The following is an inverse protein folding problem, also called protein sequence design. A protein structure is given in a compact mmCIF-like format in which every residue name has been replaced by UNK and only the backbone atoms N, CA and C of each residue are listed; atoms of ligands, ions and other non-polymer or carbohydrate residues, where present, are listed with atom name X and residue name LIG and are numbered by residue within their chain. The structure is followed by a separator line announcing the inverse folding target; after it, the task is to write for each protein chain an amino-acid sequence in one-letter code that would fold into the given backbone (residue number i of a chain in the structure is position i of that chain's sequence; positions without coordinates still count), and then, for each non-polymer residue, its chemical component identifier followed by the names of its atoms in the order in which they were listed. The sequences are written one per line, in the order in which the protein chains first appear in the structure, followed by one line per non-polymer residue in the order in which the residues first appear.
data_IF_794598476720
#
_entry.id   IF_794598476720
#
_cell.length_a   1.000
_cell.length_b   1.000
_cell.length_c   1.000
_cell.angle_alpha   90.00
_cell.angle_beta   90.00
_cell.angle_gamma   90.00
#
_symmetry.space_group_name_H-M   'P 1'
#
loop_
_entity.id
_entity.type
_entity.pdbx_description
1 polymer ?
#
# COMPACT_ATOMS: atom_id res chain seq x y z
N UNK A 1 -8.87 -5.13 -39.30
CA UNK A 1 -8.37 -6.15 -38.17
C UNK A 1 -9.86 -7.08 -38.29
N UNK A 2 -9.87 -8.44 -37.89
CA UNK A 2 -11.05 -9.37 -37.94
C UNK A 2 -11.47 -8.79 -36.59
N UNK A 3 -12.75 -8.32 -36.16
CA UNK A 3 -13.58 -8.44 -35.21
C UNK A 3 -13.79 -9.62 -35.18
N UNK A 4 -13.65 -10.27 -33.58
CA UNK A 4 -14.15 -11.67 -33.87
C UNK A 4 -15.82 -11.28 -32.81
N UNK A 5 -16.59 -11.72 -33.65
CA UNK A 5 -18.33 -11.60 -33.38
C UNK A 5 -18.33 -13.36 -32.92
N UNK A 6 -18.35 -12.73 -31.06
CA UNK A 6 -18.64 -14.38 -30.89
C UNK A 6 -20.28 -14.13 -30.83
N UNK A 7 -20.58 -15.22 -31.97
CA UNK A 7 -21.85 -15.29 -31.66
C UNK A 7 -22.50 -17.35 -31.75
N UNK A 8 -23.72 -17.09 -31.05
CA UNK A 8 -24.20 -18.73 -30.96
C UNK A 8 -23.92 -19.52 -29.40
N UNK A 9 -24.13 -18.19 -28.14
CA UNK A 9 -24.28 -18.68 -26.87
C UNK A 9 -25.98 -19.37 -26.47
N UNK A 10 -27.04 -19.30 -27.76
CA UNK A 10 -28.33 -19.62 -27.34
C UNK A 10 -28.47 -21.32 -27.15
N UNK A 11 -27.54 -22.01 -27.70
CA UNK A 11 -27.41 -23.44 -26.95
C UNK A 11 -27.00 -24.07 -25.67
N UNK A 12 -26.35 -22.73 -24.86
CA UNK A 12 -25.47 -22.89 -23.79
C UNK A 12 -26.69 -22.49 -22.52
N UNK A 13 -27.30 -22.99 -22.25
CA UNK A 13 -28.40 -22.86 -20.82
C UNK A 13 -28.09 -22.60 -19.76
N UNK A 14 -27.04 -22.76 -19.55
CA UNK A 14 -26.47 -24.06 -18.27
C UNK A 14 -25.11 -23.25 -18.21
N UNK A 15 -24.38 -22.10 -19.01
CA UNK A 15 -23.26 -21.61 -19.13
C UNK A 15 -23.44 -20.97 -18.10
N UNK A 16 -22.69 -21.37 -16.61
CA UNK A 16 -22.45 -20.28 -15.44
C UNK A 16 -20.86 -19.11 -15.81
N UNK A 17 -20.08 -19.67 -16.32
CA UNK A 17 -18.56 -19.36 -15.84
C UNK A 17 -18.22 -19.03 -17.69
N UNK A 18 -17.89 -17.74 -18.36
CA UNK A 18 -17.55 -17.69 -19.56
C UNK A 18 -15.76 -16.75 -18.98
N UNK A 19 -14.90 -17.18 -19.78
CA UNK A 19 -13.59 -16.91 -19.58
C UNK A 19 -13.49 -16.53 -21.05
N UNK A 20 -13.21 -15.02 -21.74
CA UNK A 20 -13.11 -14.24 -23.05
C UNK A 20 -11.86 -13.81 -22.78
N UNK A 21 -11.02 -13.75 -21.57
CA UNK A 21 -10.01 -12.67 -21.81
C UNK A 21 -8.65 -12.75 -22.75
N UNK A 22 -7.95 -12.02 -23.10
CA UNK A 22 -6.90 -11.75 -23.84
C UNK A 22 -7.26 -11.98 -25.74
N UNK A 23 -8.50 -11.38 -26.17
CA UNK A 23 -9.06 -11.30 -27.02
C UNK A 23 -9.22 -10.48 -28.02
N UNK A 24 -10.23 -9.82 -29.34
CA UNK A 24 -10.45 -8.62 -29.45
C UNK A 24 -12.17 -8.11 -29.92
N UNK A 25 -12.41 -8.21 -28.33
CA UNK A 25 -14.12 -8.40 -28.27
C UNK A 25 -14.11 -6.81 -28.03
N UNK A 26 -14.83 -6.21 -28.78
CA UNK A 26 -15.65 -5.06 -28.25
C UNK A 26 -16.96 -4.64 -28.11
N UNK A 27 -17.52 -5.40 -27.78
CA UNK A 27 -18.48 -5.07 -27.02
C UNK A 27 -19.19 -6.43 -26.23
N UNK A 28 -20.08 -6.02 -25.03
CA UNK A 28 -20.51 -7.34 -24.31
C UNK A 28 -22.13 -7.64 -24.86
N UNK A 29 -22.27 -7.14 -26.08
CA UNK A 29 -23.94 -7.85 -26.63
C UNK A 29 -23.49 -8.84 -26.72
N UNK A 30 -22.49 -9.73 -27.13
CA UNK A 30 -23.40 -11.84 -27.13
C UNK A 30 -23.45 -12.02 -25.86
N UNK A 31 -23.52 -11.04 -24.55
CA UNK A 31 -23.18 -12.31 -23.21
C UNK A 31 -24.62 -11.85 -22.99
N UNK A 32 -25.65 -10.61 -23.15
CA UNK A 32 -26.65 -9.60 -22.70
C UNK A 32 -27.60 -10.57 -22.23
N UNK A 33 -27.69 -12.01 -23.04
CA UNK A 33 -29.11 -12.76 -22.99
C UNK A 33 -28.84 -14.36 -22.03
N UNK A 34 -27.21 -14.19 -21.58
CA UNK A 34 -27.30 -16.01 -20.85
C UNK A 34 -27.32 -15.69 -19.59
N UNK A 35 -29.08 -15.66 -19.71
CA UNK A 35 -29.31 -15.80 -18.00
C UNK A 35 -28.39 -16.72 -16.66
N UNK A 36 -28.53 -18.01 -17.07
CA UNK A 36 -27.52 -18.81 -15.75
C UNK A 36 -25.81 -17.73 -15.50
N UNK A 37 -25.52 -17.15 -16.69
CA UNK A 37 -24.52 -16.82 -16.24
C UNK A 37 -24.03 -16.09 -15.10
N UNK A 38 -23.08 -16.77 -14.10
CA UNK A 38 -22.64 -15.77 -12.85
C UNK A 38 -21.73 -15.28 -12.64
N UNK A 39 -20.54 -15.64 -13.55
CA UNK A 39 -19.05 -15.47 -14.15
C UNK A 39 -18.54 -14.63 -15.08
N UNK A 40 -18.41 -13.85 -15.55
CA UNK A 40 -17.59 -13.31 -16.62
C UNK A 40 -16.03 -12.80 -16.72
N UNK A 41 -15.71 -13.15 -17.81
CA UNK A 41 -14.10 -12.60 -17.93
C UNK A 41 -14.11 -12.05 -19.12
N UNK A 42 -13.63 -10.76 -19.00
CA UNK A 42 -13.97 -9.68 -20.10
C UNK A 42 -12.34 -9.52 -20.01
N UNK A 43 -11.23 -9.59 -19.32
CA UNK A 43 -9.83 -9.02 -19.33
C UNK A 43 -9.17 -8.85 -20.82
N UNK A 44 -8.36 -7.53 -20.62
CA UNK A 44 -7.65 -7.83 -21.87
C UNK A 44 -8.13 -7.84 -23.66
N UNK A 45 -9.22 -7.05 -23.42
CA UNK A 45 -9.72 -6.91 -24.83
C UNK A 45 -9.95 -5.56 -25.60
N UNK A 46 -11.02 -4.98 -26.35
CA UNK A 46 -10.67 -4.06 -26.62
C UNK A 46 -11.88 -2.70 -26.40
N UNK A 47 -13.18 -3.36 -25.55
CA UNK A 47 -14.56 -2.90 -25.07
C UNK A 47 -14.35 -1.44 -24.48
N UNK A 48 -15.62 -0.61 -24.99
CA UNK A 48 -15.37 0.85 -24.71
C UNK A 48 -16.82 1.33 -24.15
N UNK A 49 -17.71 0.68 -24.32
CA UNK A 49 -18.83 0.72 -23.73
C UNK A 49 -19.69 -0.53 -23.27
N UNK A 50 -20.37 -0.29 -22.01
CA UNK A 50 -20.87 -1.40 -20.61
C UNK A 50 -22.30 -1.72 -22.22
N UNK A 51 -22.91 -0.83 -21.36
CA UNK A 51 -24.64 -0.90 -22.14
C UNK A 51 -25.29 -2.21 -21.52
N UNK A 52 -24.84 -2.41 -20.45
CA UNK A 52 -25.83 -3.25 -19.67
C UNK A 52 -27.32 -2.68 -19.23
N UNK A 53 -27.86 -2.14 -19.60
CA UNK A 53 -29.44 -1.37 -19.29
C UNK A 53 -30.35 -2.29 -19.23
N UNK A 54 -30.46 -2.74 -20.44
CA UNK A 54 -31.35 -3.88 -21.25
C UNK A 54 -30.74 -5.28 -21.74
N UNK A 55 -30.50 -5.86 -20.14
CA UNK A 55 -29.64 -7.39 -19.76
C UNK A 55 -30.54 -8.44 -19.21
N UNK A 56 -30.15 -9.68 -19.69
CA UNK A 56 -30.79 -10.87 -18.62
C UNK A 56 -29.95 -11.53 -17.64
N UNK A 57 -28.97 -10.50 -17.45
CA UNK A 57 -27.60 -11.47 -16.91
C UNK A 57 -28.18 -11.20 -15.81
N UNK A 58 -29.20 -11.34 -14.58
CA UNK A 58 -29.66 -11.57 -13.32
C UNK A 58 -29.13 -12.22 -12.57
N UNK A 59 -28.30 -13.22 -12.74
CA UNK A 59 -27.48 -13.91 -12.11
C UNK A 59 -26.18 -13.62 -11.91
N UNK A 60 -25.47 -12.93 -12.95
CA UNK A 60 -23.90 -12.57 -12.75
C UNK A 60 -23.59 -11.38 -11.78
N UNK A 61 -22.61 -12.32 -11.10
CA UNK A 61 -22.49 -11.82 -9.84
C UNK A 61 -20.61 -11.51 -9.85
N UNK A 62 -20.18 -11.97 -11.01
CA UNK A 62 -18.59 -11.44 -10.86
C UNK A 62 -18.29 -10.93 -12.17
N UNK A 63 -17.97 -10.13 -12.83
CA UNK A 63 -17.43 -9.24 -13.42
C UNK A 63 -16.20 -8.43 -14.18
N UNK A 64 -15.49 -9.02 -14.74
CA UNK A 64 -13.72 -8.68 -15.48
C UNK A 64 -13.90 -7.75 -16.18
N UNK A 65 -13.45 -6.67 -16.27
CA UNK A 65 -13.21 -5.70 -17.26
C UNK A 65 -12.00 -5.17 -17.42
N UNK A 66 -11.32 -5.45 -16.74
CA UNK A 66 -9.91 -4.93 -16.83
C UNK A 66 -9.07 -4.99 -17.64
N UNK A 67 -8.29 -4.10 -17.92
CA UNK A 67 -7.50 -3.79 -19.58
C UNK A 67 -8.16 -3.82 -21.01
N UNK A 68 -9.07 -2.93 -20.83
CA UNK A 68 -10.15 -2.92 -21.83
C UNK A 68 -9.63 -1.26 -21.92
N UNK A 69 -10.70 -0.91 -23.02
CA UNK A 69 -10.91 1.14 -23.19
C UNK A 69 -11.89 1.87 -22.87
N UNK A 70 -12.70 1.12 -21.38
CA UNK A 70 -13.74 1.84 -21.30
C UNK A 70 -13.43 3.26 -20.66
N UNK A 71 -14.60 4.24 -20.87
CA UNK A 71 -14.57 5.62 -20.66
C UNK A 71 -15.40 6.07 -20.09
N UNK A 72 -16.63 5.02 -19.29
CA UNK A 72 -17.86 6.00 -18.56
C UNK A 72 -18.18 4.70 -18.18
N UNK A 73 -18.39 4.37 -16.50
CA UNK A 73 -18.95 3.44 -15.95
C UNK A 73 -20.45 3.99 -16.06
N UNK A 74 -20.71 3.26 -17.07
CA UNK A 74 -22.82 3.44 -16.79
C UNK A 74 -23.11 1.82 -17.02
N UNK A 75 -24.52 2.18 -16.82
CA UNK A 75 -25.62 0.99 -16.96
C UNK A 75 -25.61 -0.27 -16.17
N UNK A 76 -24.47 -0.57 -15.75
CA UNK A 76 -24.01 -1.31 -14.37
C UNK A 76 -25.07 -1.94 -14.00
N UNK A 77 -25.64 -0.92 -13.24
CA UNK A 77 -26.98 -1.20 -12.27
C UNK A 77 -27.98 -2.29 -12.91
N UNK A 78 -27.82 -2.34 -14.48
CA UNK A 78 -28.76 -3.68 -14.93
C UNK A 78 -28.44 -4.98 -14.49
N UNK A 79 -27.10 -4.76 -13.55
CA UNK A 79 -26.38 -6.21 -13.24
C UNK A 79 -27.07 -6.81 -11.35
N UNK A 80 -28.22 -6.81 -11.45
CA UNK A 80 -28.52 -6.77 -9.72
C UNK A 80 -28.14 -7.51 -8.95
N UNK A 81 -27.73 -8.74 -9.16
CA UNK A 81 -27.06 -9.34 -8.66
C UNK A 81 -25.25 -9.74 -8.33
N UNK A 82 -24.84 -8.51 -8.87
CA UNK A 82 -23.33 -8.42 -8.91
C UNK A 82 -22.64 -8.16 -7.70
N UNK A 83 -21.46 -8.51 -7.68
CA UNK A 83 -20.87 -8.22 -6.18
C UNK A 83 -19.18 -8.41 -6.24
N UNK A 84 -18.65 -8.36 -7.65
CA UNK A 84 -17.65 -8.29 -7.84
C UNK A 84 -17.64 -7.58 -9.21
N UNK A 85 -16.87 -6.23 -9.16
CA UNK A 85 -16.61 -5.78 -10.13
C UNK A 85 -15.06 -4.93 -10.67
N UNK A 86 -14.47 -5.64 -11.38
CA UNK A 86 -12.96 -5.51 -12.29
C UNK A 86 -12.92 -4.59 -13.21
N UNK A 87 -12.93 -3.09 -12.79
CA UNK A 87 -12.25 -2.02 -14.36
C UNK A 87 -10.86 -1.68 -13.74
N UNK A 88 -9.87 -2.50 -13.27
CA UNK A 88 -8.50 -1.58 -13.40
C UNK A 88 -7.99 -1.61 -15.06
N UNK A 89 -7.29 -0.63 -15.23
CA UNK A 89 -6.79 -0.51 -16.28
C UNK A 89 -7.54 -0.17 -17.14
N UNK A 90 -8.55 1.43 -16.78
CA UNK A 90 -9.15 1.39 -18.23
C UNK A 90 -9.04 3.27 -18.50
N UNK A 91 -10.14 3.72 -18.71
CA UNK A 91 -10.06 5.31 -19.63
C UNK A 91 -11.34 5.57 -18.71
N UNK A 92 -11.26 5.15 -17.84
CA UNK A 92 -13.16 5.77 -17.00
C UNK A 92 -12.65 7.02 -16.95
N UNK A 93 -13.42 8.02 -17.02
CA UNK A 93 -13.70 9.13 -16.24
C UNK A 93 -14.47 9.70 -15.75
N UNK A 94 -15.62 9.40 -15.46
CA UNK A 94 -17.35 9.51 -15.25
C UNK A 94 -17.66 8.49 -14.51
N UNK A 95 -18.40 8.17 -13.51
CA UNK A 95 -19.38 7.36 -13.22
C UNK A 95 -20.66 7.91 -12.81
N UNK A 96 -21.73 7.17 -14.08
CA UNK A 96 -23.07 7.25 -14.19
C UNK A 96 -23.77 6.30 -13.77
N UNK A 97 -24.53 6.08 -12.48
CA UNK A 97 -25.34 5.34 -11.58
C UNK A 97 -26.96 5.89 -11.37
N UNK A 98 -27.45 5.28 -12.04
CA UNK A 98 -29.04 6.07 -11.82
C UNK A 98 -29.45 5.17 -10.30
N UNK A 99 -29.61 4.33 -9.90
CA UNK A 99 -29.92 3.16 -8.51
C UNK A 99 -28.39 3.13 -8.24
N UNK A 100 -28.46 2.87 -6.70
CA UNK A 100 -27.54 2.14 -5.66
C UNK A 100 -27.38 1.05 -6.24
N UNK A 101 -26.49 0.54 -6.21
CA UNK A 101 -25.94 -0.84 -6.51
C UNK A 101 -25.78 -1.87 -4.80
N UNK A 102 -26.67 -2.25 -4.58
CA UNK A 102 -27.01 -2.46 -2.77
C UNK A 102 -26.17 -4.12 -2.70
N UNK A 103 -25.87 -4.71 -3.81
CA UNK A 103 -25.48 -6.30 -3.84
C UNK A 103 -23.69 -6.01 -4.06
N UNK A 104 -23.13 -4.68 -4.54
CA UNK A 104 -21.71 -4.80 -5.06
C UNK A 104 -20.95 -4.95 -3.34
N UNK A 105 -19.83 -5.44 -3.73
CA UNK A 105 -19.02 -5.88 -2.68
C UNK A 105 -18.04 -5.84 -2.44
N UNK A 106 -17.08 -5.65 -3.62
CA UNK A 106 -16.14 -5.30 -4.52
C UNK A 106 -15.43 -4.57 -5.43
N UNK A 107 -15.55 -3.17 -5.96
CA UNK A 107 -15.45 -2.87 -6.76
C UNK A 107 -13.57 -2.11 -7.26
N UNK A 108 -13.06 -1.86 -8.18
CA UNK A 108 -11.88 -1.68 -8.38
C UNK A 108 -11.74 -1.45 -9.85
N UNK A 109 -11.11 0.21 -9.75
CA UNK A 109 -11.04 1.07 -10.48
C UNK A 109 -9.83 1.90 -10.42
N UNK A 110 -8.89 1.32 -10.06
CA UNK A 110 -7.58 1.35 -10.13
C UNK A 110 -7.08 1.77 -11.99
N UNK A 111 -6.27 2.73 -12.34
CA UNK A 111 -5.56 2.77 -12.99
C UNK A 111 -6.49 3.78 -14.26
N UNK A 112 -7.37 4.44 -13.87
CA UNK A 112 -8.45 5.21 -14.77
C UNK A 112 -7.78 7.00 -14.75
N UNK A 113 -9.31 7.46 -14.91
CA UNK A 113 -8.99 8.94 -14.72
C UNK A 113 -9.92 9.79 -14.24
N UNK A 114 -10.65 9.31 -13.28
CA UNK A 114 -11.44 9.49 -12.64
C UNK A 114 -11.32 10.75 -11.64
N UNK A 115 -11.77 12.06 -11.52
CA UNK A 115 -11.86 13.18 -11.03
C UNK A 115 -12.29 13.49 -9.49
N UNK A 116 -13.11 12.42 -9.37
CA UNK A 116 -14.20 12.40 -8.43
C UNK A 116 -14.78 10.92 -8.22
N UNK A 117 -15.32 10.60 -6.45
CA UNK A 117 -15.74 9.55 -6.69
C UNK A 117 -17.05 9.53 -5.48
N UNK A 118 -18.14 9.26 -5.75
CA UNK A 118 -19.70 9.10 -4.56
C UNK A 118 -19.46 7.79 -4.22
N UNK A 119 -19.41 7.62 -3.25
CA UNK A 119 -19.53 6.27 -2.26
C UNK A 119 -21.14 5.75 -2.25
N UNK A 120 -22.09 6.54 -2.33
CA UNK A 120 -23.17 6.71 -1.89
C UNK A 120 -24.09 5.50 -2.97
N UNK A 121 -23.49 5.34 -3.94
CA UNK A 121 -23.89 4.62 -4.99
C UNK A 121 -23.56 3.42 -4.49
N UNK A 122 -22.89 2.66 -3.96
CA UNK A 122 -22.33 1.47 -3.63
C UNK A 122 -22.48 1.09 -2.05
N UNK A 123 -23.96 0.89 -1.27
CA UNK A 123 -24.07 1.27 0.06
C UNK A 123 -23.43 0.00 0.71
N UNK A 124 -23.26 -1.15 0.30
CA UNK A 124 -22.59 -2.38 0.87
C UNK A 124 -21.08 -3.13 0.57
N UNK A 125 -20.34 -2.10 -0.42
CA UNK A 125 -19.05 -2.08 -0.38
C UNK A 125 -18.12 -2.40 0.81
N UNK A 126 -17.39 -3.44 0.61
CA UNK A 126 -16.22 -4.17 1.53
C UNK A 126 -14.75 -3.57 1.11
N UNK A 127 -14.53 -3.71 -0.07
CA UNK A 127 -13.18 -3.60 -1.15
C UNK A 127 -13.78 -2.03 -2.20
N UNK A 128 -12.80 -1.38 -1.62
CA UNK A 128 -12.64 -0.29 -3.01
C UNK A 128 -11.44 0.17 -3.22
N UNK A 129 -11.22 0.11 -4.76
CA UNK A 129 -9.54 0.21 -5.45
C UNK A 129 -9.71 1.61 -6.06
N UNK A 130 -9.23 2.62 -5.95
CA UNK A 130 -9.22 4.02 -6.29
C UNK A 130 -7.57 4.18 -7.17
N UNK A 131 -6.71 3.42 -6.73
CA UNK A 131 -5.14 3.87 -7.13
C UNK A 131 -4.77 4.37 -8.16
N UNK A 132 -3.99 5.35 -8.50
CA UNK A 132 -3.49 5.49 -9.57
C UNK A 132 -4.97 6.38 -10.61
N UNK A 133 -5.74 7.32 -9.92
CA UNK A 133 -6.59 8.10 -10.61
C UNK A 133 -6.17 9.52 -10.51
N UNK A 134 -7.05 10.58 -10.81
CA UNK A 134 -6.48 12.38 -10.64
C UNK A 134 -7.99 12.50 -9.41
N UNK A 135 -8.36 12.02 -8.85
CA UNK A 135 -9.15 11.83 -7.34
C UNK A 135 -9.14 13.21 -7.15
N UNK A 136 -10.08 14.57 -7.06
CA UNK A 136 -9.49 15.41 -6.01
C UNK A 136 -10.46 15.41 -4.65
N UNK A 137 -11.84 14.73 -4.81
CA UNK A 137 -13.08 14.95 -3.86
C UNK A 137 -13.23 12.75 -3.69
N UNK A 138 -14.05 12.82 -2.49
CA UNK A 138 -14.36 11.71 -2.27
C UNK A 138 -15.84 11.87 -1.59
N UNK A 139 -17.12 11.49 -1.71
CA UNK A 139 -17.80 11.97 -1.26
C UNK A 139 -18.89 10.65 -0.98
N UNK A 140 -20.24 10.70 0.16
CA UNK A 140 -20.62 9.65 0.29
C UNK A 140 -20.33 8.62 0.84
N UNK A 141 -18.97 8.69 1.18
CA UNK A 141 -17.98 7.75 2.09
C UNK A 141 -18.84 7.31 3.96
N UNK A 142 -19.65 8.27 4.30
CA UNK A 142 -20.54 7.88 5.32
C UNK A 142 -21.94 6.80 4.74
N UNK A 143 -21.93 6.40 3.97
CA UNK A 143 -23.14 5.59 3.16
C UNK A 143 -22.34 4.00 2.73
N UNK A 144 -20.95 3.94 3.09
CA UNK A 144 -20.35 2.81 2.69
C UNK A 144 -19.61 2.38 4.09
N UNK A 145 -20.39 2.07 5.34
CA UNK A 145 -20.27 1.71 6.65
C UNK A 145 -19.82 0.43 7.18
N UNK A 146 -19.32 -0.84 6.15
CA UNK A 146 -18.86 -1.94 5.79
C UNK A 146 -17.46 -1.92 5.51
N UNK A 147 -17.29 -0.77 5.00
CA UNK A 147 -15.57 -0.90 4.22
C UNK A 147 -14.72 -1.40 4.84
N UNK A 148 -13.62 -2.62 4.61
CA UNK A 148 -12.35 -3.26 5.32
C UNK A 148 -11.74 -2.62 4.26
N UNK A 149 -11.73 -2.79 3.45
CA UNK A 149 -10.39 -2.04 2.67
C UNK A 149 -10.66 -1.04 1.71
N UNK A 150 -9.46 0.12 2.04
CA UNK A 150 -9.75 1.27 0.96
C UNK A 150 -8.46 1.61 0.71
N UNK A 151 -8.43 1.97 -0.74
CA UNK A 151 -6.90 2.44 -1.16
C UNK A 151 -7.20 3.36 -2.41
N UNK A 152 -6.71 4.48 -2.10
CA UNK A 152 -6.50 5.93 -3.03
C UNK A 152 -5.02 6.18 -2.99
N UNK A 153 -3.93 5.29 -3.30
CA UNK A 153 -2.78 5.52 -3.61
C UNK A 153 -2.62 6.99 -5.18
N UNK A 154 -1.61 7.22 -5.09
CA UNK A 154 -1.33 8.05 -6.19
C UNK A 154 -2.47 8.86 -6.78
N UNK A 155 -3.19 9.62 -6.76
CA UNK A 155 -4.22 10.60 -7.10
C UNK A 155 -3.28 11.59 -8.29
N UNK A 156 -2.17 11.66 -8.59
CA UNK A 156 -1.20 12.32 -9.58
C UNK A 156 -0.95 13.45 -9.21
N UNK A 157 -0.56 13.68 -7.86
CA UNK A 157 0.05 14.62 -7.11
C UNK A 157 -1.44 16.18 -6.04
N UNK A 158 -2.64 15.24 -6.90
CA UNK A 158 -3.93 16.05 -6.02
C UNK A 158 -4.06 16.18 -4.88
N UNK A 159 -4.82 17.16 -4.52
CA UNK A 159 -4.56 16.68 -2.64
C UNK A 159 -6.24 16.27 -2.62
N UNK A 160 -6.40 15.16 -2.21
CA UNK A 160 -7.51 14.33 -2.13
C UNK A 160 -8.59 15.25 -0.79
N UNK A 161 -9.63 15.74 -0.96
CA UNK A 161 -10.32 16.30 0.16
C UNK A 161 -11.33 14.82 0.38
N UNK A 162 -10.92 14.19 1.89
CA UNK A 162 -11.80 13.50 2.25
C UNK A 162 -11.60 12.95 3.95
N UNK A 163 -12.66 12.80 4.60
CA UNK A 163 -13.28 12.54 5.79
C UNK A 163 -12.72 11.28 6.29
N UNK A 164 -11.41 11.30 6.96
CA UNK A 164 -11.17 10.30 7.59
C UNK A 164 -12.06 9.96 8.58
N UNK A 165 -12.83 10.60 9.14
CA UNK A 165 -13.52 9.76 9.70
C UNK A 165 -14.76 8.73 9.76
N UNK A 166 -15.20 9.03 8.44
CA UNK A 166 -15.76 7.45 7.79
C UNK A 166 -15.15 6.57 7.71
N UNK A 167 -13.42 6.05 7.39
CA UNK A 167 -12.95 5.46 7.39
C UNK A 167 -13.00 4.17 8.79
N UNK A 168 -13.43 4.58 9.73
CA UNK A 168 -13.05 4.03 10.97
C UNK A 168 -13.46 2.35 11.43
N UNK A 169 -13.93 2.08 10.13
CA UNK A 169 -14.38 0.76 10.01
C UNK A 169 -13.75 -0.42 8.79
N UNK A 170 -12.74 0.62 8.79
CA UNK A 170 -11.55 -0.10 7.43
C UNK A 170 -10.64 -0.69 8.64
N UNK A 171 -10.56 -2.16 7.82
CA UNK A 171 -8.97 -2.51 8.42
C UNK A 171 -7.37 -2.45 7.67
N UNK A 172 -8.04 -2.05 6.44
CA UNK A 172 -6.66 -1.60 5.49
C UNK A 172 -6.74 -0.69 4.74
N UNK A 173 -5.99 0.51 5.26
CA UNK A 173 -6.13 1.95 4.70
C UNK A 173 -4.86 2.20 3.46
N UNK A 174 -5.13 2.61 2.28
CA UNK A 174 -3.47 2.58 1.30
C UNK A 174 -3.75 3.73 0.99
N UNK A 175 -2.47 5.07 1.16
CA UNK A 175 -3.52 6.58 1.36
C UNK A 175 -1.71 7.11 0.08
N UNK A 176 -0.59 6.28 -0.13
CA UNK A 176 0.80 6.44 -0.12
C UNK A 176 0.11 7.43 -1.57
N UNK A 177 1.42 8.17 -1.39
CA UNK A 177 1.37 9.07 -2.97
C UNK A 177 0.58 10.39 -3.31
N UNK A 178 0.03 10.61 -1.81
CA UNK A 178 -1.04 11.90 -1.95
C UNK A 178 -0.42 12.66 -0.72
N UNK A 179 -0.71 14.21 -1.03
CA UNK A 179 0.58 15.05 -0.27
C UNK A 179 -0.85 15.39 1.09
N UNK A 180 -0.18 14.78 2.28
CA UNK A 180 -0.78 15.17 3.64
C UNK A 180 0.11 15.34 4.46
N UNK A 181 0.27 16.70 4.59
CA UNK A 181 1.64 17.50 5.42
C UNK A 181 1.12 17.08 6.83
N UNK A 182 -0.14 16.86 7.01
CA UNK A 182 -0.30 16.42 8.65
C UNK A 182 -1.30 15.68 8.83
N UNK A 183 -1.14 15.02 9.73
CA UNK A 183 -3.25 14.14 9.34
C UNK A 183 -3.80 14.75 10.69
N UNK A 184 -5.01 15.46 10.15
CA UNK A 184 -5.96 16.42 11.12
C UNK A 184 -6.97 15.40 10.87
N UNK A 185 -8.13 15.41 12.02
CA UNK A 185 -9.26 15.05 12.25
C UNK A 185 -9.51 13.82 11.98
N UNK A 186 -8.62 13.04 12.94
CA UNK A 186 -8.67 11.84 12.53
C UNK A 186 -9.67 11.17 13.92
N UNK A 187 -10.48 10.10 13.78
CA UNK A 187 -11.03 9.54 14.54
C UNK A 187 -10.71 8.16 15.11
N UNK A 188 -11.08 7.41 15.91
CA UNK A 188 -10.74 6.33 16.50
C UNK A 188 -10.66 5.15 15.43
N UNK A 189 -10.04 4.51 15.10
CA UNK A 189 -9.55 3.23 14.07
C UNK A 189 -9.67 2.20 15.00
N UNK A 190 -10.39 1.80 15.57
CA UNK A 190 -10.62 0.43 16.28
C UNK A 190 -9.86 -0.83 15.68
N UNK A 191 -10.14 -1.13 14.25
CA UNK A 191 -10.80 -1.71 13.75
C UNK A 191 -9.17 -2.12 12.76
N UNK A 192 -8.49 -0.93 12.42
CA UNK A 192 -7.24 -0.81 11.34
C UNK A 192 -5.97 -1.75 12.35
N UNK A 193 -5.60 -2.31 10.99
CA UNK A 193 -4.87 -3.30 11.41
C UNK A 193 -3.52 -2.99 10.46
N UNK A 194 -3.76 -2.59 9.29
CA UNK A 194 -3.15 -2.04 8.12
C UNK A 194 -2.58 -0.38 7.83
N UNK A 195 -2.11 0.55 7.98
CA UNK A 195 -1.78 1.43 7.56
C UNK A 195 -0.59 1.95 6.34
N UNK A 196 -1.25 2.68 5.44
CA UNK A 196 0.10 2.81 4.70
C UNK A 196 -0.03 4.33 4.11
N UNK A 197 1.11 5.14 4.24
CA UNK A 197 0.96 6.70 3.93
C UNK A 197 2.59 6.91 3.24
N UNK A 198 2.80 6.10 2.34
CA UNK A 198 4.82 6.22 2.34
C UNK A 198 4.19 7.47 1.17
N UNK A 199 5.41 8.34 1.03
CA UNK A 199 5.39 9.26 -0.17
C UNK A 199 4.25 10.28 0.36
N UNK A 200 3.89 10.64 1.37
CA UNK A 200 2.80 11.84 1.77
C UNK A 200 3.23 12.82 2.26
N UNK A 201 4.47 12.98 2.21
CA UNK A 201 5.11 14.57 2.85
C UNK A 201 4.63 14.83 4.20
N UNK A 202 4.18 13.95 4.93
CA UNK A 202 4.22 13.77 6.32
C UNK A 202 5.41 14.60 7.48
N UNK A 203 5.64 15.41 7.81
CA UNK A 203 6.96 16.32 8.76
C UNK A 203 6.23 15.62 10.23
N UNK A 204 5.25 15.17 10.41
CA UNK A 204 4.86 14.80 11.84
C UNK A 204 3.77 13.72 11.98
N UNK A 205 3.42 12.88 12.76
CA UNK A 205 2.75 12.05 13.63
C UNK A 205 1.92 13.20 14.69
N UNK A 206 0.85 12.88 14.71
CA UNK A 206 -0.13 13.74 16.34
C UNK A 206 0.36 12.78 17.53
N UNK A 207 0.66 13.12 18.46
CA UNK A 207 0.82 12.69 19.22
C UNK A 207 -0.38 11.28 19.84
N UNK A 208 -1.61 12.08 19.32
CA UNK A 208 -2.61 10.77 19.85
C UNK A 208 -2.71 10.01 18.55
N UNK A 209 -1.79 9.32 17.78
CA UNK A 209 -1.84 8.48 16.99
C UNK A 209 -1.84 6.98 17.00
N UNK A 210 -0.92 6.34 18.09
CA UNK A 210 -1.44 5.42 18.78
C UNK A 210 -2.38 4.82 19.63
N UNK A 211 -2.88 6.05 19.89
CA UNK A 211 -4.68 5.75 20.50
C UNK A 211 -5.44 6.12 19.97
N UNK A 212 -5.67 6.10 18.84
CA UNK A 212 -6.59 6.51 17.56
C UNK A 212 -6.42 5.43 17.05
N UNK A 213 -5.23 4.93 16.80
CA UNK A 213 -5.32 3.57 16.02
C UNK A 213 -4.73 2.43 17.09
N UNK A 214 -4.97 1.86 17.81
CA UNK A 214 -4.34 0.93 18.83
C UNK A 214 -4.06 -0.45 18.45
N UNK A 215 -4.70 -0.58 17.68
CA UNK A 215 -4.98 -2.10 16.82
C UNK A 215 -4.16 -2.81 15.69
N UNK A 216 -3.43 -1.49 15.22
CA UNK A 216 -2.22 -1.19 14.17
C UNK A 216 -0.95 -2.42 14.29
N UNK A 217 -0.72 -3.23 13.40
CA UNK A 217 -0.17 -4.36 13.56
C UNK A 217 1.20 -3.92 11.86
N UNK A 218 1.07 -3.67 11.25
CA UNK A 218 1.78 -2.96 10.23
C UNK A 218 1.14 -1.46 9.88
N UNK A 219 2.46 -0.72 9.39
CA UNK A 219 2.76 0.80 9.61
C UNK A 219 3.71 0.72 8.68
N UNK A 220 3.48 1.52 7.09
CA UNK A 220 4.65 2.16 6.03
C UNK A 220 4.54 3.70 5.78
N UNK A 221 5.62 3.97 6.21
CA UNK A 221 5.91 5.75 6.33
C UNK A 221 6.72 5.94 5.81
N UNK A 222 7.32 5.21 4.79
CA UNK A 222 8.54 5.91 3.80
C UNK A 222 8.76 6.87 2.90
N UNK A 223 9.51 7.54 2.57
CA UNK A 223 9.71 8.86 2.14
C UNK A 223 9.02 10.08 2.48
N UNK A 224 8.68 9.97 3.96
CA UNK A 224 8.32 11.46 4.40
C UNK A 224 9.38 11.79 5.16
N UNK A 225 8.86 12.84 6.01
CA UNK A 225 10.04 14.33 6.38
C UNK A 225 10.17 13.57 8.48
N UNK A 226 9.29 12.49 8.33
CA UNK A 226 9.52 12.31 10.11
C UNK A 226 10.95 12.16 10.72
N UNK A 227 10.92 12.72 11.63
CA UNK A 227 12.07 13.21 12.63
C UNK A 227 12.62 12.22 13.45
N UNK A 228 11.26 11.58 13.87
CA UNK A 228 11.44 10.60 14.92
C UNK A 228 9.88 9.66 15.08
N UNK A 229 9.94 8.49 16.25
CA UNK A 229 8.81 7.65 15.88
C UNK A 229 8.12 7.68 17.48
N UNK A 230 7.92 8.94 18.09
CA UNK A 230 7.93 8.88 19.48
C UNK A 230 5.78 8.47 19.35
N UNK A 231 5.02 9.09 18.41
CA UNK A 231 3.81 9.16 18.83
C UNK A 231 3.41 7.29 18.85
N UNK A 232 4.02 6.87 17.73
CA UNK A 232 4.06 5.05 17.82
C UNK A 232 3.67 4.47 19.06
N UNK A 233 4.96 5.09 20.01
CA UNK A 233 4.80 4.31 21.15
C UNK A 233 4.44 3.47 22.05
N UNK A 234 2.98 3.58 22.07
CA UNK A 234 1.67 2.93 22.72
C UNK A 234 0.78 1.74 21.77
N UNK A 235 1.76 1.58 20.49
CA UNK A 235 1.31 0.89 19.56
C UNK A 235 1.38 -0.70 20.23
N UNK A 236 0.81 -1.53 21.42
CA UNK A 236 0.72 -2.98 21.30
C UNK A 236 1.48 -3.57 20.79
N UNK A 237 0.46 -3.95 19.50
CA UNK A 237 0.26 -5.26 18.64
C UNK A 237 1.26 -4.79 17.53
N UNK A 238 2.13 -3.61 17.40
CA UNK A 238 2.71 -3.46 15.88
C UNK A 238 3.63 -4.26 15.99
N UNK A 239 3.64 -4.99 14.72
CA UNK A 239 4.54 -6.54 14.30
C UNK A 239 5.89 -5.57 13.52
N UNK A 240 5.04 -4.64 12.06
CA UNK A 240 6.08 -4.35 11.20
C UNK A 240 5.98 -2.90 11.17
N UNK A 241 7.41 -2.01 11.08
CA UNK A 241 7.59 -0.28 11.04
C UNK A 241 8.27 -0.46 9.47
N UNK A 242 7.86 0.36 8.33
CA UNK A 242 8.73 0.67 7.58
C UNK A 242 9.12 1.89 7.81
N UNK A 243 10.17 2.70 7.66
CA UNK A 243 10.57 3.62 7.81
C UNK A 243 11.18 4.48 6.36
N UNK A 244 12.15 4.01 5.55
CA UNK A 244 13.03 3.93 4.34
C UNK A 244 12.56 5.62 4.35
N UNK A 245 13.45 6.23 4.24
CA UNK A 245 13.69 7.35 3.49
C UNK A 245 12.93 8.61 4.38
N UNK A 246 13.23 8.75 5.42
CA UNK A 246 12.73 9.91 6.40
C UNK A 246 13.93 10.70 7.03
N UNK A 247 13.63 11.74 7.86
CA UNK A 247 14.85 12.83 8.70
C UNK A 247 15.03 12.13 10.14
N UNK A 248 14.61 10.60 10.53
CA UNK A 248 15.43 9.99 11.87
C UNK A 248 16.90 10.24 11.61
N UNK A 249 17.78 10.86 13.16
CA UNK A 249 19.01 11.01 13.10
C UNK A 249 19.50 10.65 14.46
N UNK A 250 18.86 10.81 15.66
CA UNK A 250 19.16 10.27 16.88
C UNK A 250 18.77 8.61 16.99
N UNK A 251 19.94 8.31 17.62
CA UNK A 251 19.92 6.40 17.76
C UNK A 251 19.41 6.32 19.18
N UNK A 252 19.75 7.34 19.78
CA UNK A 252 18.96 7.73 21.58
C UNK A 252 17.64 7.34 21.63
N UNK A 253 17.10 8.40 21.03
CA UNK A 253 15.54 8.39 20.70
C UNK A 253 15.01 7.60 20.04
N UNK A 254 15.57 6.55 19.46
CA UNK A 254 14.87 5.78 18.64
C UNK A 254 15.07 4.48 19.03
N UNK A 255 16.11 4.08 19.50
CA UNK A 255 16.34 3.11 20.73
C UNK A 255 15.29 2.79 21.74
N UNK A 256 15.15 3.96 22.79
CA UNK A 256 14.24 4.36 23.90
C UNK A 256 12.66 3.99 23.32
N UNK A 257 12.38 5.02 22.08
CA UNK A 257 10.60 4.44 20.89
C UNK A 257 10.33 3.39 20.56
N UNK A 258 11.54 2.49 20.27
CA UNK A 258 11.40 0.47 19.95
C UNK A 258 11.34 -0.31 20.88
N UNK A 259 12.23 0.49 22.21
CA UNK A 259 12.22 -0.51 23.06
C UNK A 259 10.81 -0.94 23.95
N UNK A 260 10.10 -0.40 23.73
CA UNK A 260 8.50 -0.83 24.51
C UNK A 260 7.46 -1.87 23.28
N UNK A 261 8.19 -2.11 22.17
CA UNK A 261 7.37 -2.50 21.44
C UNK A 261 7.93 -4.13 21.61
N UNK A 262 6.96 -5.13 22.09
CA UNK A 262 7.45 -6.68 22.31
C UNK A 262 6.52 -7.24 20.96
N UNK A 263 6.28 -6.59 20.01
CA UNK A 263 5.61 -7.64 18.90
C UNK A 263 6.18 -7.24 17.80
N UNK A 264 7.50 -5.99 17.70
CA UNK A 264 8.01 -5.51 16.29
C UNK A 264 9.16 -6.81 15.93
N UNK A 265 8.68 -7.50 14.83
CA UNK A 265 9.60 -8.45 14.38
C UNK A 265 10.12 -7.95 12.83
N UNK A 266 9.91 -6.59 12.39
CA UNK A 266 10.30 -6.22 11.06
C UNK A 266 10.07 -4.73 11.55
N UNK A 267 11.57 -3.76 11.70
CA UNK A 267 12.06 -2.62 10.88
C UNK A 267 12.98 -2.14 10.02
N UNK A 268 12.60 -1.30 9.55
CA UNK A 268 13.04 -0.71 8.35
C UNK A 268 14.00 1.16 8.40
N UNK A 269 14.86 1.04 9.05
CA UNK A 269 15.29 2.61 8.94
C UNK A 269 16.54 3.08 7.72
N UNK A 270 16.48 2.79 7.01
CA UNK A 270 17.82 3.34 5.56
C UNK A 270 17.06 4.05 5.11
N UNK A 271 17.97 4.61 4.56
CA UNK A 271 17.90 6.39 3.89
C UNK A 271 17.47 7.26 4.63
N UNK A 272 17.47 7.07 6.29
CA UNK A 272 17.72 8.09 7.19
C UNK A 272 19.20 8.41 7.62
N UNK A 273 19.34 10.10 7.60
CA UNK A 273 20.44 10.44 8.82
C UNK A 273 20.91 9.22 10.07
N UNK A 274 20.03 8.81 10.65
CA UNK A 274 20.38 8.05 11.24
C UNK A 274 21.38 6.63 10.49
N UNK A 275 20.70 6.45 9.31
CA UNK A 275 21.81 5.21 8.56
C UNK A 275 23.03 5.33 7.79
N UNK A 276 22.93 6.64 7.50
CA UNK A 276 23.26 7.42 6.51
C UNK A 276 24.99 6.60 6.19
N UNK A 277 25.20 6.36 4.68
CA UNK A 277 26.94 5.54 4.62
C UNK A 277 26.84 4.30 5.60
N UNK A 278 25.71 3.88 5.97
CA UNK A 278 25.95 2.48 6.29
C UNK A 278 25.72 1.58 5.24
N UNK A 279 24.74 1.64 4.25
CA UNK A 279 24.00 0.46 3.38
C UNK A 279 24.23 1.52 1.81
N UNK A 280 24.55 0.53 0.53
CA UNK A 280 24.33 1.16 -0.79
C UNK A 280 22.98 1.57 -0.64
N UNK A 281 22.97 2.70 -1.88
CA UNK A 281 21.87 3.02 -2.17
C UNK A 281 20.25 2.07 -2.33
N UNK A 282 19.87 2.40 -2.05
CA UNK A 282 18.12 1.72 -2.03
C UNK A 282 17.72 1.91 -3.99
N UNK A 283 18.07 1.29 -4.38
CA UNK A 283 17.33 1.44 -6.14
C UNK A 283 15.98 0.44 -6.01
N UNK A 284 15.37 1.26 -6.72
CA UNK A 284 13.75 0.71 -7.14
C UNK A 284 14.44 -0.44 -7.93
N UNK A 285 14.27 -1.74 -8.14
CA UNK A 285 14.35 -2.88 -8.45
C UNK A 285 13.57 -2.45 -9.77
N UNK A 286 13.92 -2.42 -10.99
CA UNK A 286 13.43 -2.82 -12.73
C UNK A 286 12.88 -3.34 -12.76
N UNK A 287 13.07 -5.03 -12.08
CA UNK A 287 12.63 -6.38 -12.08
C UNK A 287 11.20 -6.69 -11.92
N UNK A 288 10.09 -6.18 -11.71
CA UNK A 288 8.86 -6.20 -11.16
C UNK A 288 8.00 -6.48 -12.75
N UNK A 289 8.07 -6.77 -13.86
CA UNK A 289 7.61 -6.95 -15.14
C UNK A 289 6.14 -7.04 -14.88
N UNK A 290 5.12 -7.25 -14.01
CA UNK A 290 3.81 -7.73 -14.12
C UNK A 290 2.85 -6.51 -12.99
N UNK A 291 3.33 -5.31 -12.20
CA UNK A 291 3.14 -4.06 -11.92
C UNK A 291 3.67 -3.09 -11.45
N UNK A 292 4.16 -2.74 -12.09
CA UNK A 292 4.88 -1.41 -11.73
C UNK A 292 4.62 -0.63 -11.14
N UNK A 293 3.63 -0.04 -10.80
CA UNK A 293 2.99 1.52 -10.34
C UNK A 293 2.37 1.12 -8.77
N UNK A 294 2.24 0.03 -8.64
CA UNK A 294 1.19 -0.49 -7.31
C UNK A 294 2.31 -0.79 -6.41
N UNK A 295 3.59 -1.42 -6.46
CA UNK A 295 4.73 -1.93 -5.94
C UNK A 295 5.61 -1.02 -5.72
N UNK A 296 5.62 0.49 -6.18
CA UNK A 296 6.74 1.30 -6.01
C UNK A 296 6.89 1.38 -4.57
N UNK A 297 5.76 2.04 -3.97
CA UNK A 297 5.91 1.68 -2.51
C UNK A 297 6.49 0.41 -1.46
N UNK A 298 6.30 -0.50 -1.81
CA UNK A 298 6.83 -1.75 -1.20
C UNK A 298 8.09 -2.73 -2.12
N UNK A 299 8.41 -1.82 -2.86
CA UNK A 299 9.37 -2.24 -4.24
C UNK A 299 10.58 -2.87 -3.15
N UNK A 300 11.14 -1.75 -2.29
CA UNK A 300 12.62 -1.76 -1.69
C UNK A 300 12.26 -2.86 -0.08
N UNK A 301 11.46 -3.62 -0.54
CA UNK A 301 10.97 -4.59 0.80
C UNK A 301 10.89 -5.97 -0.05
N UNK A 302 11.00 -6.18 -1.41
CA UNK A 302 10.53 -7.25 -2.07
C UNK A 302 12.46 -7.13 -2.83
N UNK A 303 12.90 -6.76 -2.74
CA UNK A 303 14.51 -6.75 -2.91
C UNK A 303 15.45 -7.71 -2.73
N UNK A 304 14.93 -9.59 -3.51
CA UNK A 304 15.50 -10.43 -3.08
C UNK A 304 17.54 -10.11 -3.40
N UNK A 305 17.80 -9.42 -4.06
CA UNK A 305 18.91 -9.03 -4.25
C UNK A 305 19.79 -7.85 -3.14
N UNK A 306 18.99 -7.39 -2.17
CA UNK A 306 18.94 -6.52 -1.46
C UNK A 306 20.86 -7.18 -0.35
N UNK A 307 20.40 -8.17 0.19
CA UNK A 307 21.52 -8.66 1.00
C UNK A 307 23.03 -9.34 0.60
N UNK A 308 23.24 -9.47 -1.10
CA UNK A 308 24.13 -9.61 -1.34
C UNK A 308 24.88 -8.69 -1.87
N UNK A 309 24.19 -7.24 -2.37
CA UNK A 309 24.82 -6.09 -2.45
C UNK A 309 25.32 -5.00 -1.10
N UNK A 310 24.35 -5.57 0.00
CA UNK A 310 24.65 -4.98 0.96
C UNK A 310 26.13 -5.64 1.62
N UNK A 311 26.48 -7.40 1.58
CA UNK A 311 27.42 -7.61 1.72
C UNK A 311 28.88 -7.60 1.03
N UNK A 312 28.31 -7.04 -0.33
CA UNK A 312 29.67 -6.56 -1.23
C UNK A 312 30.00 -5.46 -0.58
N UNK A 313 29.03 -4.07 -0.58
CA UNK A 313 29.31 -2.79 -0.30
C UNK A 313 29.83 -3.02 1.45
N UNK A 314 29.56 -3.71 2.48
CA UNK A 314 29.94 -4.06 3.80
C UNK A 314 31.62 -4.40 3.93
N UNK A 315 32.11 -4.95 2.57
CA UNK A 315 33.24 -5.38 2.50
C UNK A 315 34.18 -4.55 2.22
N UNK A 316 33.87 -3.07 1.45
CA UNK A 316 34.33 -2.14 1.07
C UNK A 316 34.43 -1.13 2.14
N UNK A 317 33.39 -1.17 3.21
CA UNK A 317 33.37 -0.22 4.01
C UNK A 317 34.54 0.23 4.94
N UNK A 318 35.02 1.72 5.10
CA UNK A 318 35.76 1.62 5.98
C UNK A 318 35.68 1.55 7.23
N UNK A 319 36.99 0.89 7.93
CA UNK A 319 36.54 0.06 9.70
C UNK A 319 35.95 1.35 9.91
N UNK A 320 36.14 2.54 10.02
CA UNK A 320 35.46 3.25 11.43
C UNK A 320 34.00 3.94 10.72
N UNK A 321 33.43 3.57 9.15
CA UNK A 321 32.12 3.11 9.23
C UNK A 321 31.25 1.78 9.70
N UNK A 322 32.11 1.25 9.69
CA UNK A 322 32.03 -0.22 9.76
C UNK A 322 31.64 -0.56 11.20
N UNK A 323 32.30 0.09 12.03
CA UNK A 323 32.17 -0.26 13.83
C UNK A 323 30.68 0.30 13.65
N UNK A 324 30.61 1.97 13.41
CA UNK A 324 29.57 2.44 13.30
C UNK A 324 28.13 1.58 12.98
N UNK A 325 28.11 1.59 11.71
CA UNK A 325 27.16 0.36 11.22
C UNK A 325 26.73 -0.62 12.26
N UNK A 326 27.50 -1.26 12.86
CA UNK A 326 27.88 -2.35 13.73
C UNK A 326 27.18 -2.03 14.95
N UNK A 327 27.34 -1.17 15.84
CA UNK A 327 27.01 -0.35 16.81
C UNK A 327 25.47 0.05 16.60
N UNK A 328 25.28 0.82 15.85
CA UNK A 328 23.92 0.87 15.21
C UNK A 328 22.74 -0.14 15.13
N UNK A 329 23.19 -1.17 14.17
CA UNK A 329 22.10 -2.62 14.45
C UNK A 329 22.41 -2.65 15.54
N UNK A 330 23.70 -3.47 16.57
CA UNK A 330 23.75 -3.80 18.16
C UNK A 330 22.67 -2.90 18.74
N UNK A 331 22.46 -1.54 18.78
CA UNK A 331 21.75 -1.24 19.52
C UNK A 331 20.45 -1.61 19.85
N UNK A 332 19.87 -1.54 18.22
CA UNK A 332 18.11 -1.56 17.97
C UNK A 332 18.23 -3.35 18.18
N UNK A 333 19.03 -4.57 18.02
CA UNK A 333 18.77 -5.85 18.43
C UNK A 333 18.84 -5.55 19.64
N UNK A 334 19.34 -5.06 20.53
CA UNK A 334 19.48 -5.37 21.80
C UNK A 334 18.58 -4.71 22.31
N UNK A 335 17.93 -3.70 22.37
CA UNK A 335 16.59 -3.18 22.86
C UNK A 335 15.29 -3.12 22.56
N UNK A 336 15.18 -4.07 20.74
CA UNK A 336 14.03 -4.62 20.89
C UNK A 336 14.47 -5.75 20.31
N UNK A 337 14.30 -6.63 21.43
CA UNK A 337 14.62 -8.45 21.19
C UNK A 337 13.55 -8.98 20.42
N UNK A 338 12.74 -8.50 20.24
CA UNK A 338 11.24 -9.35 19.21
C UNK A 338 11.74 -9.10 17.82
N UNK A 339 12.72 -8.14 17.07
CA UNK A 339 13.68 -7.78 16.17
C UNK A 339 13.89 -9.04 15.63
N UNK A 340 13.62 -9.17 14.42
CA UNK A 340 13.77 -10.32 13.41
C UNK A 340 14.26 -10.60 12.05
N UNK A 341 13.84 -9.04 11.79
CA UNK A 341 14.90 -8.15 10.55
C UNK A 341 14.73 -7.03 10.66
N UNK A 342 16.10 -5.90 10.57
CA UNK A 342 16.37 -4.91 10.44
C UNK A 342 17.08 -4.52 9.19
N UNK A 343 16.59 -3.29 8.49
CA UNK A 343 17.46 -2.87 7.15
C UNK A 343 17.12 -3.59 6.14
N UNK A 344 16.04 -4.46 6.04
CA UNK A 344 15.67 -5.58 5.06
C UNK A 344 16.57 -6.68 4.81
N UNK A 345 17.04 -6.75 6.17
CA UNK A 345 18.19 -8.03 6.57
C UNK A 345 17.85 -8.66 7.57
N UNK A 346 17.74 -10.31 7.53
CA UNK A 346 17.46 -11.27 8.73
C UNK A 346 18.37 -10.58 9.92
N UNK A 347 18.07 -10.86 10.96
CA UNK A 347 19.20 -10.96 11.97
C UNK A 347 19.64 -12.31 11.99
N UNK A 348 20.68 -12.40 12.45
CA UNK A 348 21.67 -13.48 12.56
C UNK A 348 21.79 -13.65 14.42
N UNK A 349 21.67 -14.85 14.48
CA UNK A 349 22.07 -15.23 15.90
C UNK A 349 22.99 -14.99 16.87
N UNK A 350 24.04 -14.96 15.77
CA UNK A 350 25.52 -14.06 15.82
C UNK A 350 25.40 -13.01 15.89
N UNK A 351 24.73 -12.44 15.71
CA UNK A 351 24.59 -10.52 15.20
C UNK A 351 24.10 -10.30 16.88
N UNK A 352 23.06 -11.14 17.67
CA UNK A 352 22.22 -10.72 18.68
C UNK A 352 23.17 -11.39 20.29
N UNK A 353 24.05 -12.14 19.69
CA UNK A 353 24.94 -12.75 21.08
C UNK A 353 26.03 -11.60 21.26
N UNK A 354 26.69 -11.12 19.74
CA UNK A 354 27.73 -10.26 20.32
C UNK A 354 26.80 -8.31 20.23
N UNK A 355 25.97 -8.34 20.36
CA UNK A 355 25.74 -6.95 20.59
C UNK A 355 25.81 -6.11 21.38
N UNK A 356 26.13 -6.92 22.57
CA UNK A 356 26.80 -5.85 23.74
C UNK A 356 28.46 -5.66 23.66
N UNK A 357 29.02 -6.16 23.12
CA UNK A 357 30.50 -6.20 22.42
C UNK A 357 30.20 -5.32 21.53
N UNK A 358 29.42 -5.35 20.41
CA UNK A 358 29.99 -4.41 18.98
C UNK A 358 29.57 -2.69 20.33
N UNK A 359 28.55 -2.39 20.81
CA UNK A 359 27.93 -1.33 21.63
C UNK A 359 29.30 -0.65 21.97
N UNK A 360 30.05 -1.28 22.75
CA UNK A 360 30.51 -1.40 23.73
C UNK A 360 32.33 -0.69 22.71
N UNK A 361 32.40 -1.62 21.42
CA UNK A 361 33.26 -1.34 20.86
C UNK A 361 33.50 0.70 19.89
N UNK A 362 32.08 0.67 19.86
CA UNK A 362 31.82 1.52 19.05
C UNK A 362 32.01 2.97 20.21
N UNK A 363 32.02 2.57 21.54
CA UNK A 363 31.89 3.51 22.81
C UNK A 363 33.50 4.04 22.72
N UNK A 364 34.16 2.76 22.93
CA UNK A 364 35.51 3.00 23.17
C UNK A 364 36.55 3.54 21.68
N UNK A 365 36.05 3.32 20.66
CA UNK A 365 36.56 4.21 19.59
C UNK A 365 36.03 5.52 19.63
N UNK A 366 34.34 6.02 19.80
CA UNK A 366 34.43 7.14 20.08
C UNK A 366 35.11 7.81 21.67
N UNK A 367 35.43 7.64 22.34
CA UNK A 367 36.30 8.39 23.16
C UNK A 367 37.85 8.22 22.53
N UNK A 368 38.62 7.49 21.69
CA UNK A 368 40.00 7.95 20.97
C UNK A 368 40.03 8.66 19.98
N UNK A 369 38.93 8.72 19.37
CA UNK A 369 38.98 10.09 18.27
C UNK A 369 38.67 11.10 19.19
N UNK A 370 37.99 11.28 20.45
CA UNK A 370 37.89 12.80 21.15
C UNK A 370 39.12 13.01 21.62
N UNK A 371 40.19 11.18 22.40
CA UNK A 371 41.05 11.82 22.97
C UNK A 371 42.27 12.52 21.66
N UNK A 372 42.13 11.68 20.61
CA UNK A 372 42.99 12.16 19.50
C UNK A 372 42.49 13.86 19.51
N UNK A 373 41.39 13.72 19.36
CA UNK A 373 41.57 15.38 19.13
C UNK A 373 41.56 16.77 19.66
N UNK A 374 41.42 16.29 21.15
CA UNK A 374 41.92 17.12 22.55
C UNK A 374 43.76 16.93 22.27
N UNK A 375 44.21 15.88 21.79
CA UNK A 375 45.21 16.11 21.73
C UNK A 375 46.30 16.60 20.54
N UNK A 376 45.18 17.31 20.21
CA UNK A 376 45.71 17.89 18.57
C UNK A 376 45.26 19.36 18.57
N UNK A 377 44.85 19.95 19.79
CA UNK A 377 44.88 21.12 20.32
C UNK A 377 45.73 21.73 21.37
#
# INVERSE_FOLDING_TARGET
MKTCYLTGFGPCPHLRVLHAENNKIYSCKPFQHIRSLTSLNLRSNVIKRLRFGETDLIELESLDLSYNRIESLDSIEGLPSLRLLNLDHNDIESVFIETPMDRLKILRLSFNRLKSFNGSLFPDLRTLYLDTNQIKRIVGLSCIPRLHSFSVRNQGGNVVDLNLYHLRGCRKVYLSGNPMRRLTDMADFFTLEYLELCSAQLEELPNTFARQMPNLAVVYLSSNFLTNIRPLRELRYLRKLVLLDNRISNLGDTVDDISVFHHLYYLDLRENPISQKFYPAVTATTKLKSQPKLIQYLAPEYDTTWGSRDDEFREKLPVHWRVRRDGYRASLIKYCKSLRTLDNMVIKDEERDNADAAIDNIREFSKDIKKALEENE
#
